data_IF_827658923534
#
_entry.id   IF_827658923534
#
_cell.length_a   1.000
_cell.length_b   1.000
_cell.length_c   1.000
_cell.angle_alpha   90.00
_cell.angle_beta   90.00
_cell.angle_gamma   90.00
#
_symmetry.space_group_name_H-M   'P 1'
#
loop_
_entity.id
_entity.type
_entity.pdbx_description
1 polymer ?
#
# COMPACT_ATOMS: atom_id res chain seq x y z
N UNK A 1 17.24 -12.27 -9.20
CA UNK A 1 15.93 -13.19 -10.24
C UNK A 1 15.00 -14.00 -10.24
N UNK A 2 13.81 -13.63 -8.84
CA UNK A 2 13.02 -14.10 -8.88
C UNK A 2 12.06 -14.51 -9.89
N UNK A 3 11.47 -16.07 -10.10
CA UNK A 3 11.07 -16.21 -11.15
C UNK A 3 9.38 -16.11 -11.13
N UNK A 4 9.06 -14.96 -11.61
CA UNK A 4 7.49 -14.55 -11.68
C UNK A 4 6.72 -15.90 -12.44
N UNK A 5 5.76 -16.60 -11.11
CA UNK A 5 5.20 -17.57 -12.11
C UNK A 5 4.06 -16.36 -12.39
N UNK A 6 4.20 -16.27 -14.34
CA UNK A 6 2.87 -15.65 -14.92
C UNK A 6 2.02 -17.09 -14.84
N UNK A 7 0.44 -16.34 -14.16
CA UNK A 7 -0.41 -16.91 -14.47
C UNK A 7 -1.14 -17.17 -15.96
N UNK A 8 -0.93 -18.36 -16.32
CA UNK A 8 -1.19 -18.30 -17.91
C UNK A 8 -2.36 -18.28 -18.12
N UNK A 9 -2.77 -16.98 -18.66
CA UNK A 9 -3.88 -15.96 -19.44
C UNK A 9 -4.46 -16.98 -20.51
N UNK A 10 -5.35 -17.93 -20.41
CA UNK A 10 -6.09 -18.91 -20.85
C UNK A 10 -7.18 -18.44 -21.32
N UNK A 11 -7.11 -17.64 -22.51
CA UNK A 11 -8.56 -16.92 -23.29
C UNK A 11 -9.15 -18.09 -24.37
N UNK A 12 -10.26 -18.37 -23.03
CA UNK A 12 -11.41 -19.61 -23.79
C UNK A 12 -11.92 -18.87 -25.05
N UNK A 13 -11.80 -19.77 -26.44
CA UNK A 13 -12.58 -19.29 -27.27
C UNK A 13 -14.02 -20.06 -27.12
N UNK A 14 -14.88 -18.58 -27.75
CA UNK A 14 -16.31 -18.70 -27.71
C UNK A 14 -16.62 -20.05 -28.88
N UNK A 15 -16.82 -21.42 -28.70
CA UNK A 15 -17.45 -22.29 -29.12
C UNK A 15 -18.96 -22.39 -29.03
N UNK A 16 -19.92 -21.53 -30.19
CA UNK A 16 -21.53 -21.76 -30.03
C UNK A 16 -21.33 -22.61 -30.86
N UNK A 17 -21.84 -24.21 -30.62
CA UNK A 17 -22.42 -25.50 -31.60
C UNK A 17 -23.37 -25.34 -31.53
N UNK A 18 -23.83 -24.84 -32.96
CA UNK A 18 -25.46 -25.04 -32.76
C UNK A 18 -25.30 -26.42 -33.71
N UNK A 19 -26.20 -27.45 -33.29
CA UNK A 19 -26.12 -28.64 -33.68
C UNK A 19 -27.99 -28.28 -34.15
N UNK A 20 -28.12 -28.28 -35.22
CA UNK A 20 -29.53 -28.63 -36.32
C UNK A 20 -29.46 -30.13 -36.70
N UNK A 21 -30.34 -30.52 -35.84
CA UNK A 21 -30.87 -31.86 -35.61
C UNK A 21 -32.36 -32.24 -34.84
N UNK A 22 -33.03 -32.22 -35.60
CA UNK A 22 -34.63 -33.00 -35.70
C UNK A 22 -34.91 -32.50 -33.63
N UNK A 23 -35.03 -31.93 -32.92
CA UNK A 23 -35.04 -31.33 -31.48
C UNK A 23 -36.51 -31.38 -31.05
N UNK A 24 -37.22 -31.76 -30.51
CA UNK A 24 -38.70 -31.91 -30.09
C UNK A 24 -38.26 -29.74 -29.61
N UNK A 25 -39.25 -29.18 -29.70
CA UNK A 25 -39.06 -28.36 -29.25
C UNK A 25 -39.15 -28.18 -27.63
N UNK A 26 -39.03 -28.64 -26.67
CA UNK A 26 -38.71 -28.73 -25.32
C UNK A 26 -37.37 -28.89 -24.91
N UNK A 27 -36.30 -29.36 -25.81
CA UNK A 27 -35.05 -30.10 -25.96
C UNK A 27 -34.15 -28.91 -26.37
N UNK A 28 -34.83 -28.07 -27.35
CA UNK A 28 -34.10 -26.44 -28.21
C UNK A 28 -34.32 -25.56 -26.82
N UNK A 29 -36.03 -25.75 -25.84
CA UNK A 29 -35.98 -24.58 -24.68
C UNK A 29 -34.77 -24.44 -23.98
N UNK A 30 -34.58 -26.12 -23.81
CA UNK A 30 -34.13 -26.38 -22.67
C UNK A 30 -32.37 -26.26 -22.98
N UNK A 31 -32.08 -26.35 -24.15
CA UNK A 31 -30.39 -25.99 -24.93
C UNK A 31 -30.25 -24.66 -24.64
N UNK A 32 -31.62 -23.83 -25.02
CA UNK A 32 -31.30 -22.08 -24.49
C UNK A 32 -30.83 -21.75 -23.19
N UNK A 33 -31.58 -22.60 -22.23
CA UNK A 33 -31.63 -21.98 -20.88
C UNK A 33 -30.33 -22.52 -20.77
N UNK A 34 -29.31 -23.60 -21.18
CA UNK A 34 -28.48 -24.27 -20.42
C UNK A 34 -27.47 -23.25 -20.90
N UNK A 35 -27.38 -23.03 -22.22
CA UNK A 35 -25.96 -22.22 -22.82
C UNK A 35 -26.40 -20.48 -22.23
N UNK A 36 -27.34 -19.71 -22.09
CA UNK A 36 -27.68 -18.77 -20.89
C UNK A 36 -27.43 -18.70 -20.21
N UNK A 37 -27.30 -19.70 -19.10
CA UNK A 37 -26.46 -20.48 -17.37
C UNK A 37 -24.96 -20.37 -18.44
N UNK A 38 -24.59 -20.98 -18.73
CA UNK A 38 -23.36 -20.93 -19.65
C UNK A 38 -22.44 -19.27 -19.65
N UNK A 39 -23.13 -18.63 -20.21
CA UNK A 39 -23.16 -17.59 -21.01
C UNK A 39 -22.52 -16.39 -19.54
N UNK A 40 -23.48 -16.49 -18.44
CA UNK A 40 -23.95 -15.82 -17.27
C UNK A 40 -22.03 -16.32 -16.58
N UNK A 41 -21.69 -17.64 -16.74
CA UNK A 41 -21.03 -18.17 -15.84
C UNK A 41 -19.82 -17.58 -16.18
N UNK A 42 -19.34 -17.52 -17.86
CA UNK A 42 -18.35 -16.71 -18.47
C UNK A 42 -18.30 -15.58 -18.52
N UNK A 43 -18.66 -15.00 -17.93
CA UNK A 43 -19.25 -13.48 -18.03
C UNK A 43 -18.65 -13.43 -16.54
N UNK A 44 -19.04 -14.17 -15.73
CA UNK A 44 -18.40 -14.12 -14.12
C UNK A 44 -17.27 -14.84 -13.82
N UNK A 45 -16.91 -15.40 -14.63
CA UNK A 45 -15.27 -16.27 -14.67
C UNK A 45 -14.53 -15.29 -14.90
N UNK A 46 -14.97 -14.68 -16.28
CA UNK A 46 -13.76 -13.54 -16.86
C UNK A 46 -13.88 -12.10 -15.87
N UNK A 47 -14.80 -12.07 -15.25
CA UNK A 47 -14.83 -10.56 -14.41
C UNK A 47 -14.05 -11.04 -13.57
N UNK A 48 -14.58 -12.23 -12.33
CA UNK A 48 -13.24 -12.91 -11.62
C UNK A 48 -11.52 -12.55 -11.76
N UNK A 49 -11.28 -13.16 -13.32
CA UNK A 49 -10.02 -13.37 -13.73
C UNK A 49 -9.76 -12.05 -14.04
N UNK A 50 -10.33 -11.24 -14.08
CA UNK A 50 -10.14 -9.71 -15.00
C UNK A 50 -9.27 -8.79 -12.97
N UNK A 51 -10.77 -8.83 -12.15
CA UNK A 51 -10.47 -7.79 -11.08
C UNK A 51 -9.04 -8.50 -10.05
N UNK A 52 -8.67 -10.15 -10.32
CA UNK A 52 -7.49 -10.77 -9.21
C UNK A 52 -6.31 -10.78 -10.26
N UNK A 53 -6.63 -10.49 -11.89
CA UNK A 53 -4.98 -9.79 -12.60
C UNK A 53 -4.78 -8.68 -12.19
N UNK A 54 -5.52 -7.76 -11.65
CA UNK A 54 -5.91 -6.29 -11.47
C UNK A 54 -5.01 -6.04 -10.13
N UNK A 55 -5.37 -6.82 -8.71
CA UNK A 55 -5.13 -7.13 -7.78
C UNK A 55 -3.39 -7.51 -7.73
N UNK A 56 -2.93 -8.54 -8.77
CA UNK A 56 -2.19 -9.60 -8.82
C UNK A 56 -1.22 -8.41 -8.83
N UNK A 57 -1.62 -7.29 -10.15
CA UNK A 57 -0.37 -6.05 -10.39
C UNK A 57 0.12 -5.65 -9.26
N UNK A 58 -1.06 -5.42 -8.60
CA UNK A 58 -0.58 -4.48 -7.22
C UNK A 58 0.62 -5.32 -6.57
N UNK A 59 0.09 -6.42 -6.51
CA UNK A 59 1.04 -7.81 -5.86
C UNK A 59 2.21 -7.45 -6.04
N UNK A 60 2.51 -7.36 -7.30
CA UNK A 60 3.69 -7.30 -8.10
C UNK A 60 4.71 -6.12 -8.17
N UNK A 61 4.02 -5.05 -7.58
CA UNK A 61 4.29 -3.56 -7.94
C UNK A 61 5.79 -3.53 -7.31
N UNK A 62 6.78 -3.01 -7.62
CA UNK A 62 8.35 -2.81 -7.04
C UNK A 62 8.42 -1.89 -5.70
N UNK A 63 7.47 -0.79 -5.82
CA UNK A 63 6.96 -0.23 -4.39
C UNK A 63 6.28 -1.09 -3.78
N UNK A 64 6.40 -1.37 -2.29
CA UNK A 64 5.62 -2.25 -1.26
C UNK A 64 4.62 -1.21 -0.80
N UNK A 65 3.97 -1.76 -0.48
CA UNK A 65 2.67 -1.08 0.39
C UNK A 65 3.59 -0.55 1.74
N UNK A 66 2.68 0.62 1.96
CA UNK A 66 3.04 1.12 3.20
C UNK A 66 2.38 -0.47 4.67
N UNK A 67 1.37 -0.76 4.67
CA UNK A 67 1.26 -1.69 5.41
C UNK A 67 1.57 -3.03 4.62
N UNK A 68 2.42 -4.11 5.06
CA UNK A 68 2.81 -5.11 4.27
C UNK A 68 1.87 -6.01 4.64
N UNK A 69 1.17 -6.99 5.32
CA UNK A 69 0.55 -7.41 5.71
C UNK A 69 -0.67 -7.33 4.75
N UNK A 70 -1.01 -6.28 3.91
CA UNK A 70 -2.00 -6.64 2.55
C UNK A 70 -1.42 -7.52 1.56
N UNK A 71 -0.06 -7.52 1.69
CA UNK A 71 0.18 -8.13 0.35
C UNK A 71 -0.73 -10.17 0.87
N UNK A 72 -0.27 -10.35 2.03
CA UNK A 72 -0.67 -11.67 2.50
C UNK A 72 -2.44 -11.92 2.28
N UNK A 73 -3.22 -10.77 2.62
CA UNK A 73 -4.34 -10.28 2.80
C UNK A 73 -5.03 -10.46 0.81
N UNK A 74 -4.43 -9.66 0.29
CA UNK A 74 -4.86 -9.69 -1.18
C UNK A 74 -4.22 -10.94 -1.69
N UNK A 75 -3.37 -11.55 -1.66
CA UNK A 75 -3.18 -13.31 -1.81
C UNK A 75 -4.17 -14.40 -1.52
N UNK A 76 -4.73 -14.02 -0.38
CA UNK A 76 -5.67 -14.79 0.21
C UNK A 76 -6.68 -14.74 -0.64
N UNK A 77 -7.00 -13.69 -1.04
CA UNK A 77 -8.04 -12.79 -1.90
C UNK A 77 -8.17 -13.55 -2.90
N UNK A 78 -7.19 -13.45 -3.75
CA UNK A 78 -7.23 -13.87 -5.15
C UNK A 78 -7.54 -15.75 -5.61
N UNK A 79 -6.73 -15.89 -4.12
CA UNK A 79 -6.75 -17.75 -3.91
C UNK A 79 -8.11 -18.13 -3.49
N UNK A 80 -8.91 -17.05 -2.82
CA UNK A 80 -10.45 -17.36 -2.62
C UNK A 80 -11.44 -17.12 -3.62
N UNK A 81 -11.02 -15.99 -4.23
CA UNK A 81 -11.73 -15.83 -5.81
C UNK A 81 -11.39 -16.91 -6.90
N UNK A 82 -9.85 -17.82 -6.80
CA UNK A 82 -10.11 -18.91 -8.41
C UNK A 82 -10.80 -20.10 -7.49
N UNK A 83 -11.17 -19.90 -6.46
CA UNK A 83 -12.30 -21.16 -6.20
C UNK A 83 -13.85 -20.87 -6.52
N UNK A 84 -14.04 -19.66 -6.68
CA UNK A 84 -15.44 -19.37 -7.27
C UNK A 84 -15.13 -19.49 -9.15
N UNK A 85 -14.20 -19.44 -9.34
CA UNK A 85 -14.22 -19.79 -11.00
C UNK A 85 -15.04 -21.09 -11.53
N UNK A 86 -16.00 -21.42 -12.17
CA UNK A 86 -16.94 -22.51 -12.65
C UNK A 86 -16.27 -23.34 -13.83
N UNK A 87 -15.98 -24.47 -13.98
CA UNK A 87 -15.53 -25.11 -15.01
C UNK A 87 -17.01 -25.21 -15.97
N UNK A 88 -17.11 -24.88 -17.17
CA UNK A 88 -17.95 -25.29 -18.05
C UNK A 88 -18.30 -26.64 -18.56
N UNK A 89 -19.29 -27.13 -18.01
CA UNK A 89 -19.61 -28.95 -18.72
C UNK A 89 -19.98 -28.35 -19.98
N UNK A 90 -19.80 -29.50 -20.38
CA UNK A 90 -20.50 -30.47 -21.57
C UNK A 90 -21.56 -30.48 -21.91
N UNK A 91 -23.00 -30.22 -22.84
CA UNK A 91 -24.07 -30.34 -22.64
C UNK A 91 -24.13 -31.42 -22.55
N UNK A 92 -25.18 -31.97 -21.77
CA UNK A 92 -25.81 -33.13 -21.47
C UNK A 92 -26.65 -33.16 -23.19
N UNK A 93 -27.02 -34.99 -23.50
CA UNK A 93 -27.58 -35.02 -24.40
C UNK A 93 -29.26 -35.80 -24.06
N UNK A 94 -29.52 -36.01 -23.27
CA UNK A 94 -31.06 -35.97 -22.07
C UNK A 94 -31.52 -34.59 -21.57
N UNK A 95 -32.67 -34.09 -22.43
CA UNK A 95 -33.46 -33.18 -21.72
C UNK A 95 -33.86 -33.12 -20.53
N UNK A 96 -33.72 -33.79 -19.47
CA UNK A 96 -33.83 -33.79 -18.16
C UNK A 96 -32.83 -33.56 -17.57
N UNK A 97 -31.22 -33.77 -17.96
CA UNK A 97 -30.02 -34.09 -17.73
C UNK A 97 -30.18 -32.64 -17.77
N UNK A 98 -30.29 -31.81 -19.07
CA UNK A 98 -29.76 -30.50 -19.67
C UNK A 98 -30.39 -29.57 -18.26
N UNK A 99 -31.71 -29.77 -18.08
CA UNK A 99 -32.87 -29.01 -16.83
C UNK A 99 -31.44 -29.08 -15.41
N UNK A 100 -31.62 -30.46 -15.30
CA UNK A 100 -31.15 -30.16 -14.04
C UNK A 100 -29.67 -29.67 -13.74
N UNK A 101 -28.74 -29.89 -14.87
CA UNK A 101 -27.56 -29.41 -14.85
C UNK A 101 -27.68 -27.70 -14.57
N UNK A 102 -28.72 -27.45 -16.06
CA UNK A 102 -28.84 -25.65 -15.38
C UNK A 102 -28.81 -24.89 -14.47
N UNK A 103 -29.75 -26.08 -13.61
CA UNK A 103 -30.27 -25.21 -12.28
C UNK A 103 -28.90 -25.11 -11.48
N UNK A 104 -28.08 -26.18 -11.42
CA UNK A 104 -26.99 -26.79 -10.50
C UNK A 104 -25.76 -25.36 -11.04
N UNK A 105 -25.78 -25.20 -12.45
CA UNK A 105 -25.08 -23.58 -12.69
C UNK A 105 -25.70 -22.43 -12.45
N UNK A 106 -26.82 -22.36 -12.28
CA UNK A 106 -27.63 -21.18 -12.06
C UNK A 106 -27.18 -20.66 -10.35
N UNK A 107 -27.42 -21.92 -9.54
CA UNK A 107 -27.18 -21.81 -7.68
C UNK A 107 -25.52 -21.22 -7.76
N UNK A 108 -24.80 -21.97 -8.82
CA UNK A 108 -23.27 -21.34 -8.14
C UNK A 108 -22.99 -19.84 -9.42
N UNK A 109 -23.81 -19.41 -9.88
CA UNK A 109 -23.48 -18.44 -10.52
C UNK A 109 -23.31 -16.92 -9.87
N UNK A 110 -23.68 -17.12 -8.51
CA UNK A 110 -23.45 -15.69 -7.92
C UNK A 110 -21.97 -15.46 -7.58
N UNK A 111 -21.45 -14.48 -7.94
CA UNK A 111 -19.92 -13.97 -7.73
C UNK A 111 -19.97 -12.88 -7.35
N UNK A 112 -21.08 -11.77 -6.86
CA UNK A 112 -20.86 -10.73 -6.56
C UNK A 112 -20.08 -10.17 -5.27
N UNK A 113 -19.95 -11.37 -4.23
CA UNK A 113 -19.35 -11.18 -2.74
C UNK A 113 -17.49 -11.16 -2.85
N UNK A 114 -17.51 -11.84 -4.04
CA UNK A 114 -16.07 -12.32 -4.30
C UNK A 114 -15.59 -11.13 -4.90
N UNK A 115 -16.31 -10.42 -6.26
CA UNK A 115 -16.09 -9.56 -6.67
C UNK A 115 -15.89 -7.93 -5.85
N UNK A 116 -16.96 -8.07 -4.65
CA UNK A 116 -16.79 -6.74 -4.28
C UNK A 116 -15.36 -6.98 -3.16
N UNK A 117 -14.86 -7.88 -2.51
CA UNK A 117 -13.74 -8.19 -2.30
C UNK A 117 -12.43 -7.91 -2.78
N UNK A 118 -12.43 -8.77 -4.32
CA UNK A 118 -11.37 -8.20 -4.61
C UNK A 118 -11.11 -7.09 -4.99
N UNK A 119 -12.32 -6.07 -5.05
CA UNK A 119 -12.40 -4.27 -5.58
C UNK A 119 -11.79 -4.16 -4.23
N UNK A 120 -12.76 -4.05 -3.00
CA UNK A 120 -11.64 -3.61 -1.67
C UNK A 120 -10.12 -4.05 -1.53
N UNK A 121 -9.61 -5.15 -1.81
CA UNK A 121 -8.56 -5.23 -1.40
C UNK A 121 -7.34 -4.97 -2.22
N UNK A 122 -8.05 -4.75 -3.16
CA UNK A 122 -7.32 -3.62 -4.94
C UNK A 122 -7.49 -1.60 -4.32
N UNK A 123 -8.18 -1.79 -3.87
CA UNK A 123 -8.24 -0.03 -3.46
C UNK A 123 -7.55 0.04 -2.22
N UNK A 124 -7.64 -0.51 -1.29
CA UNK A 124 -6.73 -0.79 0.09
C UNK A 124 -5.53 -0.87 -0.28
N UNK A 125 -4.97 -1.79 -1.17
CA UNK A 125 -3.69 -2.22 -1.34
C UNK A 125 -3.00 -1.24 -2.16
N UNK A 126 -3.87 -0.88 -3.26
CA UNK A 126 -3.84 0.68 -4.36
C UNK A 126 -3.40 1.77 -3.72
N UNK A 127 -3.86 1.84 -1.95
CA UNK A 127 -3.88 3.06 -1.75
C UNK A 127 -2.79 3.46 -0.32
N UNK A 128 -2.14 1.86 -0.01
CA UNK A 128 -1.09 1.87 0.81
C UNK A 128 0.03 2.09 -0.02
N UNK A 129 0.36 1.16 -1.22
CA UNK A 129 1.63 1.67 -2.12
C UNK A 129 0.91 3.32 -2.09
N UNK A 130 0.24 3.65 -2.52
CA UNK A 130 0.40 5.18 -3.30
C UNK A 130 0.65 6.06 -1.68
N UNK A 131 0.45 5.74 -0.63
CA UNK A 131 1.00 6.22 0.69
C UNK A 131 2.39 6.02 1.02
N UNK A 132 2.99 4.92 0.77
CA UNK A 132 4.52 4.17 0.85
C UNK A 132 4.92 5.38 -0.53
N UNK A 133 4.88 5.41 -1.55
CA UNK A 133 5.11 6.37 -2.67
C UNK A 133 5.71 7.92 -2.12
N UNK A 134 4.75 8.21 -0.99
CA UNK A 134 4.73 10.02 -0.61
C UNK A 134 5.83 9.52 0.28
N UNK A 135 6.40 8.68 0.87
CA UNK A 135 7.77 8.69 1.83
C UNK A 135 8.84 7.63 1.27
N UNK A 136 9.03 7.55 -0.28
CA UNK A 136 9.78 7.00 -0.78
C UNK A 136 10.94 8.12 -1.30
N UNK A 137 11.84 9.04 -1.15
CA UNK A 137 12.98 9.32 -1.16
C UNK A 137 12.24 11.54 -1.60
N UNK A 138 11.10 11.38 -0.76
CA UNK A 138 10.86 12.59 -0.96
C UNK A 138 11.13 14.27 -1.14
N UNK A 139 11.00 15.15 -1.69
CA UNK A 139 11.84 16.32 -1.97
C UNK A 139 11.26 17.06 -0.34
N UNK A 140 12.79 17.48 -0.16
CA UNK A 140 12.45 18.69 0.81
C UNK A 140 11.46 19.74 0.92
N UNK A 141 10.77 20.02 -0.49
CA UNK A 141 9.97 21.12 -0.18
C UNK A 141 8.56 20.33 -0.37
N UNK A 142 8.24 18.91 -0.61
CA UNK A 142 7.19 18.11 -0.44
C UNK A 142 7.18 17.92 1.72
N UNK A 143 8.20 17.45 1.83
CA UNK A 143 8.31 17.50 3.77
C UNK A 143 8.12 18.90 4.29
N UNK A 144 8.73 20.09 3.69
CA UNK A 144 8.17 21.31 4.51
C UNK A 144 6.76 21.59 4.47
N UNK A 145 5.86 21.42 3.31
CA UNK A 145 4.74 21.70 3.07
C UNK A 145 3.55 20.58 3.80
N UNK A 146 4.43 19.64 4.13
CA UNK A 146 3.35 18.38 5.11
C UNK A 146 3.87 19.13 6.60
N UNK A 147 4.87 19.14 7.11
CA UNK A 147 5.10 20.22 8.16
C UNK A 147 4.39 21.30 8.56
N UNK A 148 4.49 22.48 7.58
CA UNK A 148 3.84 23.67 7.40
C UNK A 148 1.85 23.47 8.62
N UNK A 149 1.99 23.98 8.94
CA UNK A 149 0.82 24.41 9.95
C UNK A 149 0.26 22.81 11.24
N UNK A 150 0.87 21.83 11.12
CA UNK A 150 0.95 21.15 12.11
C UNK A 150 1.00 21.69 13.54
N UNK A 151 0.22 20.93 14.33
CA UNK A 151 -0.03 21.34 15.87
C UNK A 151 1.42 21.15 16.56
N UNK A 152 1.71 22.63 17.00
CA UNK A 152 3.31 21.91 17.87
C UNK A 152 4.55 22.39 17.22
N UNK A 153 4.39 22.47 16.27
CA UNK A 153 5.54 23.03 15.24
C UNK A 153 5.55 24.59 14.80
N UNK A 154 6.63 25.15 15.23
CA UNK A 154 6.56 26.88 15.07
C UNK A 154 6.95 27.21 14.26
N UNK A 155 8.42 27.10 13.84
CA UNK A 155 9.25 27.26 12.75
C UNK A 155 10.26 25.78 12.22
N UNK A 156 10.43 26.31 10.99
CA UNK A 156 11.39 25.19 10.02
C UNK A 156 12.58 25.55 9.67
N UNK A 157 13.54 25.17 9.12
CA UNK A 157 14.42 25.57 8.01
C UNK A 157 15.12 24.57 7.58
N UNK A 158 15.39 24.40 6.52
CA UNK A 158 16.00 22.98 5.82
C UNK A 158 17.77 23.47 5.80
N UNK A 159 18.11 22.12 6.21
CA UNK A 159 19.48 21.62 5.98
C UNK A 159 20.16 22.36 4.31
N UNK A 160 21.51 23.16 4.40
CA UNK A 160 21.71 23.51 3.52
C UNK A 160 23.61 22.81 3.58
N UNK A 161 24.02 22.65 2.14
CA UNK A 161 25.32 22.22 2.01
C UNK A 161 25.92 23.33 2.97
N UNK A 162 25.55 24.31 3.45
CA UNK A 162 26.79 25.70 3.82
C UNK A 162 26.35 25.77 5.61
N UNK A 163 25.14 25.04 5.86
CA UNK A 163 24.82 25.08 7.35
C UNK A 163 24.68 23.74 7.74
N UNK A 164 24.97 23.08 6.64
CA UNK A 164 25.04 21.26 7.49
C UNK A 164 25.76 21.16 8.62
N UNK A 165 25.76 20.57 9.77
CA UNK A 165 25.92 20.78 10.83
C UNK A 165 26.86 19.23 11.25
N UNK A 166 26.37 18.20 10.24
CA UNK A 166 26.94 16.98 10.15
C UNK A 166 27.83 17.01 9.03
N UNK A 167 27.59 17.52 8.21
CA UNK A 167 28.45 17.73 6.89
C UNK A 167 28.23 16.40 6.20
N UNK A 168 26.83 16.09 6.28
CA UNK A 168 26.42 14.37 5.51
C UNK A 168 25.24 14.36 4.69
N UNK A 169 24.62 15.87 4.37
CA UNK A 169 23.90 16.52 3.28
C UNK A 169 24.59 15.40 2.27
N UNK A 170 23.53 15.24 1.11
CA UNK A 170 23.88 14.50 -0.50
C UNK A 170 25.43 13.75 -0.26
N UNK A 171 26.33 13.59 0.77
CA UNK A 171 26.99 12.28 0.65
C UNK A 171 26.56 10.58 1.05
N UNK A 172 27.34 9.80 0.25
CA UNK A 172 27.13 8.43 0.29
C UNK A 172 26.66 8.23 1.80
N UNK A 173 25.18 7.66 1.44
CA UNK A 173 24.49 6.96 2.92
C UNK A 173 24.24 8.14 4.30
N UNK A 174 24.11 9.52 3.56
CA UNK A 174 23.93 10.71 4.64
C UNK A 174 22.35 10.65 3.80
N UNK A 175 21.99 12.05 4.27
CA UNK A 175 20.34 12.36 4.23
C UNK A 175 20.42 13.34 2.87
N UNK A 176 19.66 12.89 2.14
CA UNK A 176 19.34 13.77 0.56
C UNK A 176 18.45 15.09 1.24
N UNK A 177 18.06 15.12 1.72
CA UNK A 177 17.02 16.76 2.67
C UNK A 177 17.33 16.47 4.31
N UNK A 178 17.33 17.32 5.14
CA UNK A 178 17.00 17.76 6.34
C UNK A 178 16.33 18.86 6.65
N UNK A 179 15.04 18.82 7.80
CA UNK A 179 14.51 19.78 8.03
C UNK A 179 14.70 19.32 9.67
N UNK A 180 14.88 20.69 10.08
CA UNK A 180 14.71 20.97 11.41
C UNK A 180 13.62 22.01 11.81
N UNK A 181 13.15 21.81 12.94
CA UNK A 181 11.86 22.77 13.47
C UNK A 181 11.69 22.95 14.63
N UNK A 182 11.34 23.86 15.52
CA UNK A 182 10.78 24.26 16.72
C UNK A 182 9.67 24.19 17.45
N UNK A 183 9.84 23.94 18.22
CA UNK A 183 8.11 23.71 19.04
C UNK A 183 8.01 24.55 20.31
N UNK A 184 6.60 24.64 20.09
CA UNK A 184 6.25 25.49 21.60
C UNK A 184 5.90 24.82 22.84
N UNK A 185 6.56 23.38 22.40
CA UNK A 185 6.48 22.95 23.67
C UNK A 185 7.70 22.51 24.43
N UNK A 186 8.90 22.95 23.55
CA UNK A 186 9.83 22.99 24.02
C UNK A 186 10.45 24.26 24.88
N UNK A 187 11.26 24.63 25.90
CA UNK A 187 11.75 25.91 26.56
C UNK A 187 12.76 26.31 25.72
N UNK A 188 12.78 27.08 24.55
CA UNK A 188 13.21 27.67 23.38
C UNK A 188 14.66 28.46 24.16
N UNK A 189 14.40 28.78 25.14
CA UNK A 189 15.38 29.68 25.62
C UNK A 189 16.62 28.73 26.48
N UNK A 190 16.08 27.84 26.70
CA UNK A 190 17.28 26.34 27.17
C UNK A 190 17.94 25.57 26.31
N UNK A 191 17.61 26.06 25.11
CA UNK A 191 18.21 24.91 24.09
C UNK A 191 19.27 25.86 23.58
N UNK A 192 20.60 25.14 22.97
CA UNK A 192 21.61 25.95 22.83
C UNK A 192 22.00 25.82 21.28
N UNK A 193 22.65 27.09 20.86
CA UNK A 193 22.14 27.47 19.16
C UNK A 193 21.06 28.60 18.83
N UNK A 194 21.61 29.38 18.02
CA UNK A 194 21.35 31.08 17.64
C UNK A 194 20.41 30.28 16.58
N UNK A 195 20.24 29.68 15.63
CA UNK A 195 19.55 29.15 14.81
C UNK A 195 18.36 28.31 15.11
N UNK A 196 17.86 27.99 14.20
CA UNK A 196 16.82 26.44 14.21
C UNK A 196 17.94 25.15 13.88
N UNK A 197 18.88 25.57 12.59
CA UNK A 197 19.45 24.48 12.33
C UNK A 197 20.83 24.09 13.48
N UNK A 198 21.40 25.59 14.29
CA UNK A 198 22.31 25.39 15.63
C UNK A 198 21.66 24.48 16.66
N UNK A 199 20.66 24.75 16.96
CA UNK A 199 19.28 24.38 18.27
C UNK A 199 18.77 22.69 17.35
N UNK A 200 18.94 22.41 16.35
CA UNK A 200 18.49 20.94 15.94
C UNK A 200 17.59 20.36 16.55
N UNK A 201 18.00 18.83 16.54
CA UNK A 201 16.46 17.97 17.14
C UNK A 201 16.43 18.66 18.69
N UNK A 202 17.23 19.37 18.89
CA UNK A 202 16.77 19.70 21.13
C UNK A 202 15.94 20.89 21.19
N UNK A 203 15.78 21.78 19.68
CA UNK A 203 14.55 22.64 19.20
C UNK A 203 12.91 22.16 19.18
N UNK A 204 12.88 21.09 18.78
CA UNK A 204 11.65 20.37 18.55
C UNK A 204 11.78 18.88 18.25
N UNK A 205 12.76 18.86 17.05
CA UNK A 205 12.39 18.04 16.05
C UNK A 205 13.14 17.76 14.98
N UNK A 206 13.36 16.68 14.14
CA UNK A 206 13.64 16.81 12.40
C UNK A 206 12.92 16.01 11.89
N UNK A 207 13.25 15.67 10.66
CA UNK A 207 12.27 15.32 9.73
C UNK A 207 13.85 14.84 8.42
N UNK A 208 14.49 13.93 8.73
CA UNK A 208 15.75 13.49 7.80
C UNK A 208 15.35 12.71 6.31
N UNK A 209 15.52 12.78 5.57
CA UNK A 209 15.07 11.68 4.19
C UNK A 209 16.38 11.38 3.59
N UNK A 210 16.41 9.87 3.22
CA UNK A 210 17.32 9.47 2.77
C UNK A 210 16.74 8.67 1.62
N UNK A 211 18.12 8.43 0.63
CA UNK A 211 18.08 8.05 -1.05
C UNK A 211 17.09 6.29 -0.84
N UNK A 212 17.62 5.59 0.16
CA UNK A 212 16.83 4.52 0.42
C UNK A 212 16.24 3.97 2.00
N UNK A 213 15.23 3.16 1.87
CA UNK A 213 15.03 2.77 3.26
C UNK A 213 16.14 1.95 4.66
N UNK A 214 17.17 1.28 3.40
CA UNK A 214 18.30 0.86 4.37
C UNK A 214 18.88 1.95 5.44
N UNK A 215 18.88 3.11 4.08
CA UNK A 215 20.00 4.39 4.99
C UNK A 215 19.13 4.80 5.87
N UNK A 216 17.60 5.22 5.58
CA UNK A 216 16.69 5.36 6.81
C UNK A 216 16.89 4.48 7.91
N UNK A 217 16.77 3.07 7.62
CA UNK A 217 16.48 2.11 9.05
C UNK A 217 18.94 2.33 9.66
N UNK A 218 19.76 2.48 9.52
CA UNK A 218 21.19 2.85 9.29
C UNK A 218 21.29 3.67 10.52
N UNK A 219 20.48 4.62 9.73
CA UNK A 219 20.38 6.03 10.38
C UNK A 219 19.86 5.87 11.98
N UNK A 220 18.43 5.36 11.85
CA UNK A 220 17.83 5.08 12.85
C UNK A 220 18.42 4.43 14.34
N UNK A 221 18.96 2.86 13.89
CA UNK A 221 19.97 1.98 14.29
C UNK A 221 20.75 2.66 15.27
N UNK A 222 21.90 4.06 14.23
CA UNK A 222 22.26 5.01 14.75
C UNK A 222 22.22 5.87 15.92
N UNK A 223 21.12 6.18 15.89
CA UNK A 223 20.05 6.87 17.00
C UNK A 223 20.05 6.04 17.81
N UNK A 224 19.61 4.91 18.09
CA UNK A 224 19.14 3.85 18.94
C UNK A 224 20.65 3.48 20.10
N UNK A 225 21.58 3.80 19.32
CA UNK A 225 23.20 3.37 19.97
C UNK A 225 23.07 4.54 21.44
N UNK A 226 22.29 5.60 21.43
CA UNK A 226 22.03 6.74 22.51
C UNK A 226 21.07 6.66 23.08
N UNK A 227 20.08 5.97 23.24
CA UNK A 227 18.82 5.67 23.45
C UNK A 227 19.44 5.49 25.14
N UNK A 228 18.63 6.24 26.31
CA UNK A 228 19.15 6.57 27.89
C UNK A 228 20.20 7.07 27.79
N UNK A 229 21.31 7.07 27.25
CA UNK A 229 22.24 8.30 27.34
C UNK A 229 21.53 9.78 27.88
N UNK A 230 21.72 9.86 29.29
CA UNK A 230 21.22 11.53 29.60
C UNK A 230 22.05 12.46 29.29
N UNK A 231 23.22 12.79 28.81
CA UNK A 231 23.78 14.04 27.56
C UNK A 231 23.55 13.74 25.88
N UNK A 232 23.30 12.33 25.60
CA UNK A 232 23.09 12.50 24.36
C UNK A 232 21.76 11.88 23.68
N UNK A 233 21.16 11.77 24.60
CA UNK A 233 19.79 11.51 24.32
C UNK A 233 19.19 11.58 22.66
N UNK A 234 19.17 11.12 21.89
CA UNK A 234 18.58 11.23 20.74
C UNK A 234 17.02 11.63 20.59
N UNK A 235 15.93 11.59 21.69
CA UNK A 235 14.70 11.80 21.65
C UNK A 235 13.54 10.47 20.71
N UNK A 236 12.84 10.51 20.63
CA UNK A 236 11.71 9.93 19.92
C UNK A 236 12.71 9.74 18.63
N UNK A 237 12.81 8.68 17.54
CA UNK A 237 13.06 8.64 15.79
C UNK A 237 12.42 7.24 16.01
N UNK A 238 11.65 7.52 14.64
CA UNK A 238 10.94 6.40 13.76
C UNK A 238 11.21 6.55 12.11
N UNK A 239 10.99 5.26 11.83
CA UNK A 239 11.17 5.14 10.11
C UNK A 239 9.99 4.85 9.37
N UNK A 240 9.44 5.66 8.19
CA UNK A 240 8.64 5.58 7.45
C UNK A 240 9.08 5.65 6.05
N UNK A 241 9.55 4.52 5.51
CA UNK A 241 10.04 4.49 3.96
C UNK A 241 11.44 5.11 4.05
N UNK A 242 12.06 6.08 3.21
CA UNK A 242 13.25 6.56 3.15
C UNK A 242 13.11 7.70 4.35
N UNK A 243 11.97 8.15 4.87
CA UNK A 243 12.58 9.22 5.85
C UNK A 243 12.61 8.74 7.46
N UNK A 244 12.98 9.61 8.25
CA UNK A 244 13.47 9.56 9.66
C UNK A 244 12.90 10.57 10.28
N UNK A 245 11.78 10.61 10.85
CA UNK A 245 10.94 11.31 11.65
C UNK A 245 12.00 11.16 13.52
N UNK A 246 12.41 12.53 14.22
CA UNK A 246 12.79 12.82 15.22
C UNK A 246 12.19 13.89 15.67
N UNK A 247 11.95 13.60 17.57
CA UNK A 247 11.55 14.70 18.17
C UNK A 247 12.70 14.73 19.40
N UNK A 248 12.77 15.50 19.60
CA UNK A 248 13.39 16.09 20.85
C UNK A 248 13.61 15.55 22.47
N UNK A 249 14.39 15.34 22.77
CA UNK A 249 14.73 14.25 23.67
C UNK A 249 14.17 15.65 25.52
N UNK A 250 13.60 16.76 24.70
CA UNK A 250 12.91 17.91 25.96
C UNK A 250 11.41 17.77 25.77
N UNK A 251 10.93 17.07 25.05
CA UNK A 251 9.12 16.74 25.31
C UNK A 251 9.41 15.62 25.99
N UNK A 252 8.16 15.51 26.93
CA UNK A 252 7.66 14.24 27.71
C UNK A 252 7.19 13.36 26.34
N UNK A 253 7.43 11.72 26.67
CA UNK A 253 7.47 11.05 26.34
C UNK A 253 5.90 10.99 25.19
N UNK A 254 4.92 11.17 25.90
CA UNK A 254 3.64 11.76 25.52
C UNK A 254 3.39 12.31 24.25
N UNK A 255 4.54 14.04 24.21
CA UNK A 255 4.16 14.89 23.16
C UNK A 255 4.97 14.54 22.54
N UNK A 256 6.44 13.37 22.42
CA UNK A 256 6.96 12.89 21.62
C UNK A 256 6.21 12.06 20.50
N UNK A 257 5.07 11.08 21.32
CA UNK A 257 4.56 10.19 20.64
C UNK A 257 3.12 10.98 19.77
N UNK A 258 2.86 11.77 20.46
CA UNK A 258 1.65 12.64 19.40
C UNK A 258 2.16 13.42 18.42
N UNK A 259 3.33 13.99 18.99
CA UNK A 259 4.05 14.73 17.62
C UNK A 259 4.39 14.26 16.34
N UNK A 260 5.04 13.07 16.81
CA UNK A 260 5.90 12.08 15.91
C UNK A 260 4.34 11.09 14.81
N UNK A 261 3.34 11.17 15.73
CA UNK A 261 1.91 10.50 15.26
C UNK A 261 1.90 11.73 14.17
N UNK A 262 1.57 12.92 14.56
CA UNK A 262 1.21 13.95 13.51
C UNK A 262 2.12 14.32 12.56
N UNK A 263 3.13 14.04 12.39
CA UNK A 263 4.18 14.20 11.53
C UNK A 263 4.10 12.74 10.54
N UNK A 264 4.44 11.85 10.94
CA UNK A 264 3.80 10.30 10.07
C UNK A 264 2.53 10.44 9.51
N UNK A 265 1.38 10.83 10.42
CA UNK A 265 -0.56 11.29 9.32
C UNK A 265 0.15 12.16 8.45
N UNK A 266 0.79 13.08 8.04
CA UNK A 266 0.64 14.02 7.80
C UNK A 266 1.52 13.57 6.31
N UNK A 267 3.21 13.11 6.19
CA UNK A 267 3.59 12.55 5.72
C UNK A 267 3.10 11.51 4.74
N UNK A 268 1.92 10.52 5.38
CA UNK A 268 1.12 9.42 4.91
C UNK A 268 -0.10 9.85 4.20
N UNK A 269 -0.47 10.97 4.69
CA UNK A 269 -2.17 10.67 4.01
C UNK A 269 -2.02 11.78 2.52
N UNK A 270 -2.77 11.02 1.81
CA UNK A 270 -3.17 11.28 0.59
C UNK A 270 -3.87 12.31 0.14
N UNK A 271 -3.31 13.60 -0.58
CA UNK A 271 -4.42 14.38 -0.55
C UNK A 271 -4.96 14.63 -2.00
#
# INVERSE_FOLDING_TARGET
MKKKKLLSLALILIMMCVIAGCSNKEKETATNEFNAAVSTIEENNSSIKKASSELQTLIDSEIPPLDASLLDTSKATIDSASKQIIEIPEIPSKTEDIKSKTEELTKQSDCQSILSELEAATSTLSASIAQMKQVTAPTEGFVTERLTGLPNITEMAAVTEDNDPNGNLNKAGGYTSCIYFTSDLVNQAEVYGDSIIDKGTDGGGAVEVYTTEKDANTRNDYLATFDGATALNSGSHSVVGTVVIRTSANLTATQQKEMEANIYNSLTTIK
#
